data_IF_523348765153
#
_entry.id   IF_523348765153
#
_cell.length_a   1.000
_cell.length_b   1.000
_cell.length_c   1.000
_cell.angle_alpha   90.00
_cell.angle_beta   90.00
_cell.angle_gamma   90.00
#
_symmetry.space_group_name_H-M   'P 1'
#
loop_
_entity.id
_entity.type
_entity.pdbx_description
1 polymer ?
#
# COMPACT_ATOMS: atom_id res chain seq x y z
N UNK A 1 13.80 12.52 37.60
CA UNK A 1 13.31 10.93 36.93
C UNK A 1 13.30 11.01 35.91
N UNK A 2 14.34 10.63 34.97
CA UNK A 2 14.54 10.37 33.53
C UNK A 2 14.07 8.82 33.08
N UNK A 3 13.04 8.24 32.64
CA UNK A 3 13.04 6.65 32.47
C UNK A 3 13.52 6.66 30.93
N UNK A 4 14.36 5.98 30.90
CA UNK A 4 14.94 5.63 29.64
C UNK A 4 13.82 4.58 28.42
N UNK A 5 13.26 5.50 27.01
CA UNK A 5 13.07 4.34 26.20
C UNK A 5 13.99 4.64 25.41
N UNK A 6 14.86 3.49 25.29
CA UNK A 6 16.05 3.27 23.94
C UNK A 6 15.51 3.74 22.95
N UNK A 7 16.37 4.75 22.25
CA UNK A 7 17.23 4.78 21.52
C UNK A 7 17.80 5.02 20.20
N UNK A 8 17.92 5.75 19.43
CA UNK A 8 18.38 5.88 18.47
C UNK A 8 17.38 6.49 16.68
N UNK A 9 17.28 7.57 16.72
CA UNK A 9 17.23 8.25 15.63
C UNK A 9 17.97 9.50 15.74
N UNK A 10 18.78 8.90 14.43
CA UNK A 10 19.87 10.38 13.84
C UNK A 10 19.35 10.87 12.74
N UNK A 11 18.25 11.69 13.14
CA UNK A 11 17.68 13.25 12.48
C UNK A 11 19.04 14.25 12.16
N UNK A 12 19.33 14.58 10.79
CA UNK A 12 20.10 15.40 10.48
C UNK A 12 19.77 16.80 10.56
N UNK A 13 21.06 17.58 12.05
CA UNK A 13 20.83 18.81 12.36
C UNK A 13 20.23 20.00 11.20
N UNK A 14 21.02 19.24 10.02
CA UNK A 14 20.76 20.44 9.05
C UNK A 14 18.79 20.38 8.07
N UNK A 15 18.43 19.22 8.14
CA UNK A 15 17.11 19.01 7.57
C UNK A 15 16.42 17.74 8.61
N UNK A 16 14.94 18.37 9.36
CA UNK A 16 14.41 17.80 9.79
C UNK A 16 13.36 16.69 9.42
N UNK A 17 13.24 16.49 8.29
CA UNK A 17 12.70 15.77 7.23
C UNK A 17 13.12 14.39 7.03
N UNK A 18 14.62 14.19 7.43
CA UNK A 18 15.37 13.17 6.91
C UNK A 18 15.96 12.31 8.37
N UNK A 19 14.95 11.80 8.66
CA UNK A 19 15.13 10.80 9.77
C UNK A 19 15.68 9.59 9.33
N UNK A 20 17.10 8.54 9.87
CA UNK A 20 17.26 7.25 9.61
C UNK A 20 16.17 6.35 10.56
N UNK A 21 15.18 5.42 9.99
CA UNK A 21 14.29 4.90 10.74
C UNK A 21 15.24 3.77 10.72
N UNK A 22 15.11 3.32 12.34
CA UNK A 22 16.06 1.56 12.21
C UNK A 22 14.66 0.29 11.87
N UNK A 23 15.14 -0.26 10.79
CA UNK A 23 13.95 -1.41 10.90
C UNK A 23 12.94 -1.50 10.05
N UNK A 24 13.26 -0.56 8.96
CA UNK A 24 11.94 -0.60 7.81
C UNK A 24 10.78 0.45 8.54
N UNK A 25 10.37 0.99 9.84
CA UNK A 25 10.11 2.26 9.98
C UNK A 25 9.69 3.19 9.13
N UNK A 26 9.16 4.38 8.99
CA UNK A 26 8.34 5.33 8.37
C UNK A 26 8.64 6.60 8.89
N UNK A 27 8.43 7.79 8.31
CA UNK A 27 8.18 9.01 8.97
C UNK A 27 9.22 9.49 10.22
N UNK A 28 9.15 10.82 10.03
CA UNK A 28 9.23 11.50 11.71
C UNK A 28 9.26 11.19 12.78
N UNK A 29 8.56 9.89 13.28
CA UNK A 29 8.11 9.07 14.36
C UNK A 29 8.49 7.91 14.50
N UNK A 30 9.23 7.49 12.99
CA UNK A 30 9.64 6.04 13.08
C UNK A 30 8.21 5.16 13.28
N UNK A 31 7.04 5.38 12.87
CA UNK A 31 6.23 4.48 12.83
C UNK A 31 6.73 3.14 12.45
N UNK A 32 6.02 1.97 12.89
CA UNK A 32 6.28 0.47 12.00
C UNK A 32 4.84 0.24 11.20
N UNK A 33 4.83 -0.13 9.94
CA UNK A 33 3.30 0.32 9.06
C UNK A 33 3.21 -1.11 8.63
N UNK A 34 3.70 -1.95 9.31
CA UNK A 34 3.78 -3.53 9.16
C UNK A 34 3.34 -4.32 10.19
N UNK A 35 2.52 -5.16 10.12
CA UNK A 35 2.59 -6.21 11.05
C UNK A 35 2.39 -7.94 10.51
N UNK A 36 2.74 -8.65 11.13
CA UNK A 36 2.79 -10.00 10.93
C UNK A 36 2.09 -11.22 11.59
N UNK A 37 0.91 -12.01 10.88
CA UNK A 37 0.21 -12.27 11.15
C UNK A 37 0.37 -13.92 10.99
N UNK A 38 0.64 -14.80 11.86
CA UNK A 38 1.26 -16.68 12.03
C UNK A 38 -0.37 -17.15 11.64
N UNK A 39 -1.38 -16.66 11.21
CA UNK A 39 -2.96 -17.88 11.37
C UNK A 39 -3.40 -18.02 12.53
N UNK A 40 -3.25 -16.61 13.09
CA UNK A 40 -4.63 -16.98 14.39
C UNK A 40 -4.35 -15.46 14.90
N UNK A 41 -3.63 -14.55 14.25
CA UNK A 41 -3.34 -12.81 14.83
C UNK A 41 -4.59 -12.53 14.39
N UNK A 42 -4.58 -11.34 15.68
CA UNK A 42 -5.82 -10.14 14.99
C UNK A 42 -5.42 -8.99 15.53
N UNK A 43 -5.49 -8.17 15.18
CA UNK A 43 -5.21 -6.44 15.60
C UNK A 43 -6.36 -5.83 15.51
N UNK A 44 -6.62 -4.40 16.43
CA UNK A 44 -7.45 -3.99 16.75
C UNK A 44 -7.25 -2.39 15.93
N UNK A 45 -7.66 -1.80 15.39
CA UNK A 45 -6.96 -0.28 14.91
C UNK A 45 -8.26 0.29 15.26
N UNK A 46 -8.37 2.12 15.02
CA UNK A 46 -9.27 2.55 14.80
C UNK A 46 -10.78 2.54 14.17
N UNK A 47 -11.64 2.93 14.71
CA UNK A 47 -12.86 2.29 13.73
C UNK A 47 -13.02 3.02 12.27
N UNK A 48 -13.43 2.31 11.53
CA UNK A 48 -13.82 3.44 10.36
C UNK A 48 -14.54 4.44 10.33
N UNK A 49 -14.11 5.75 10.05
CA UNK A 49 -15.03 7.13 10.64
C UNK A 49 -16.09 7.03 9.81
N UNK A 50 -17.55 7.48 10.64
CA UNK A 50 -18.47 7.50 9.82
C UNK A 50 -18.82 8.78 9.04
N UNK A 51 -17.86 9.52 8.61
CA UNK A 51 -17.64 10.28 6.93
C UNK A 51 -17.76 9.70 6.23
N UNK A 52 -18.55 9.09 4.85
CA UNK A 52 -18.74 8.63 3.40
C UNK A 52 -18.33 9.79 3.18
N UNK A 53 -17.57 9.89 1.38
CA UNK A 53 -17.08 8.21 1.26
C UNK A 53 -15.82 8.35 2.27
N UNK A 54 -15.74 6.84 2.55
CA UNK A 54 -14.35 6.37 3.12
C UNK A 54 -13.55 5.80 2.22
N UNK A 55 -12.38 6.24 2.11
CA UNK A 55 -11.25 5.35 1.26
C UNK A 55 -10.18 4.62 2.16
N UNK A 56 -9.89 3.17 1.65
CA UNK A 56 -9.34 2.23 2.90
C UNK A 56 -8.36 1.74 1.58
N UNK A 57 -6.95 1.64 1.69
CA UNK A 57 -6.09 1.00 0.98
C UNK A 57 -4.91 0.60 2.08
N UNK A 58 -4.06 -0.45 1.43
CA UNK A 58 -3.16 -0.93 2.70
C UNK A 58 -2.34 -2.19 1.65
N UNK A 59 -1.73 -2.70 1.68
CA UNK A 59 -0.55 -3.53 1.17
C UNK A 59 -0.99 -5.04 1.49
N UNK A 60 -0.96 -6.11 1.02
CA UNK A 60 -1.28 -7.42 1.24
C UNK A 60 0.36 -8.47 0.90
N UNK A 61 0.57 -9.02 1.77
CA UNK A 61 1.72 -10.01 1.70
C UNK A 61 1.27 -11.43 2.18
N UNK A 62 0.82 -12.42 1.20
CA UNK A 62 0.48 -13.66 1.67
C UNK A 62 0.50 -14.83 0.31
N UNK A 63 1.06 -16.07 1.33
CA UNK A 63 1.02 -17.20 -0.12
C UNK A 63 -0.63 -17.93 0.43
N UNK A 64 -1.50 -17.12 0.84
CA UNK A 64 -2.48 -17.94 0.89
C UNK A 64 -3.43 -17.35 0.61
N UNK A 65 -4.69 -18.07 -0.46
CA UNK A 65 -5.64 -17.35 -1.53
C UNK A 65 -7.11 -17.23 -0.82
N UNK A 66 -6.68 -17.62 0.62
CA UNK A 66 -8.00 -17.71 1.56
C UNK A 66 -7.80 -17.09 2.70
N UNK A 67 -8.35 -15.80 3.27
CA UNK A 67 -8.41 -15.31 4.25
C UNK A 67 -8.84 -14.10 4.66
N UNK A 68 -9.60 -13.62 5.88
CA UNK A 68 -10.51 -12.59 6.17
C UNK A 68 -8.74 -11.29 6.13
N UNK A 69 -8.75 -10.14 5.69
CA UNK A 69 -8.52 -9.30 5.80
C UNK A 69 -8.87 -8.11 7.10
N UNK A 70 -9.98 -7.82 6.17
CA UNK A 70 -10.31 -6.41 7.63
C UNK A 70 -11.89 -7.00 8.08
N UNK A 71 -12.30 -6.51 9.00
CA UNK A 71 -13.47 -6.91 9.40
C UNK A 71 -14.20 -5.76 10.67
N UNK A 72 -15.32 -5.46 10.30
CA UNK A 72 -15.92 -4.55 11.10
C UNK A 72 -17.66 -4.55 10.99
N UNK A 73 -18.18 -5.04 12.25
CA UNK A 73 -18.97 -5.48 12.31
C UNK A 73 -19.70 -5.74 13.52
N UNK A 74 -20.69 -6.78 14.16
CA UNK A 74 -20.90 -7.17 14.90
C UNK A 74 -20.22 -8.24 15.76
N UNK A 75 -19.99 -7.79 17.15
CA UNK A 75 -18.80 -8.65 17.67
C UNK A 75 -19.28 -10.05 18.61
N UNK A 76 -20.40 -10.13 18.69
CA UNK A 76 -21.73 -10.73 19.37
C UNK A 76 -22.77 -11.21 18.98
N UNK A 77 -23.34 -12.31 18.96
CA UNK A 77 -24.64 -12.67 18.29
C UNK A 77 -25.75 -11.50 18.48
N UNK A 78 -26.39 -10.96 17.58
CA UNK A 78 -27.84 -10.49 17.45
C UNK A 78 -28.75 -10.77 18.27
N UNK A 79 -29.29 -10.19 19.51
CA UNK A 79 -30.31 -10.91 20.28
C UNK A 79 -31.86 -9.75 19.94
N UNK A 80 -31.65 -9.41 19.10
CA UNK A 80 -32.98 -8.90 18.58
C UNK A 80 -34.21 -9.84 17.71
N UNK A 81 -34.56 -10.24 18.02
CA UNK A 81 -36.10 -10.97 17.24
C UNK A 81 -36.84 -10.46 16.19
N UNK A 82 -36.70 -9.30 16.87
CA UNK A 82 -37.96 -8.61 15.83
C UNK A 82 -37.57 -7.90 14.30
N UNK A 83 -36.26 -7.57 14.43
CA UNK A 83 -35.58 -7.41 13.00
C UNK A 83 -35.79 -8.05 12.05
N UNK A 84 -36.16 -8.00 10.92
CA UNK A 84 -35.93 -8.43 10.03
C UNK A 84 -35.39 -8.13 8.84
N UNK A 85 -34.43 -7.14 9.16
CA UNK A 85 -33.31 -6.76 8.60
C UNK A 85 -31.87 -7.37 9.03
N UNK A 86 -30.93 -7.80 8.12
CA UNK A 86 -29.74 -8.00 8.27
C UNK A 86 -28.62 -7.01 9.50
N UNK A 87 -27.70 -7.61 10.08
CA UNK A 87 -26.84 -6.99 10.58
C UNK A 87 -26.11 -6.06 9.97
N UNK A 88 -25.46 -4.98 9.98
CA UNK A 88 -24.79 -4.29 9.31
C UNK A 88 -23.49 -4.88 9.59
N UNK A 89 -22.42 -5.37 8.43
CA UNK A 89 -20.93 -5.33 8.72
C UNK A 89 -20.26 -5.06 7.28
N UNK A 90 -18.84 -4.81 7.05
CA UNK A 90 -17.91 -4.96 6.81
C UNK A 90 -17.10 -6.07 6.56
N UNK A 91 -16.43 -6.67 5.99
CA UNK A 91 -15.27 -7.54 5.35
C UNK A 91 -15.03 -7.40 3.94
N UNK A 92 -13.75 -7.24 4.18
CA UNK A 92 -12.16 -7.38 3.18
C UNK A 92 -11.81 -8.78 3.31
N UNK A 93 -12.28 -9.75 2.31
CA UNK A 93 -11.01 -10.87 2.21
C UNK A 93 -10.63 -11.45 0.82
N UNK A 94 -9.78 -12.17 0.88
CA UNK A 94 -9.10 -12.92 -0.13
C UNK A 94 -9.90 -14.27 -0.39
N UNK A 95 -10.63 -14.43 -1.44
CA UNK A 95 -11.19 -15.67 -2.41
C UNK A 95 -10.26 -15.93 -3.11
N UNK A 96 -9.85 -17.28 -3.73
CA UNK A 96 -8.83 -17.69 -4.91
C UNK A 96 -8.00 -16.48 -4.88
N UNK A 97 -7.41 -15.52 -4.21
CA UNK A 97 -6.08 -14.60 -4.48
C UNK A 97 -6.75 -13.31 -4.58
N UNK A 98 -8.04 -13.16 -4.86
CA UNK A 98 -8.96 -12.12 -5.35
C UNK A 98 -9.90 -11.53 -4.54
N UNK A 99 -9.52 -10.35 -3.57
CA UNK A 99 -10.39 -9.27 -2.70
C UNK A 99 -11.92 -9.13 -3.38
N UNK A 100 -12.21 -9.37 -2.37
CA UNK A 100 -13.72 -9.72 -2.00
C UNK A 100 -14.11 -9.00 -1.07
N UNK A 101 -15.37 -7.62 -1.07
CA UNK A 101 -15.90 -7.19 0.02
C UNK A 101 -17.54 -7.59 0.27
N UNK A 102 -17.80 -8.12 1.51
CA UNK A 102 -19.09 -8.42 1.93
C UNK A 102 -19.61 -6.98 2.52
N UNK A 103 -21.14 -7.31 2.72
CA UNK A 103 -21.27 -6.01 3.43
C UNK A 103 -21.74 -4.78 2.92
N UNK A 104 -21.63 -3.36 3.79
CA UNK A 104 -21.79 -2.27 3.24
C UNK A 104 -20.39 -2.39 2.21
N UNK A 105 -21.04 -1.44 0.96
CA UNK A 105 -19.83 -1.43 -0.13
C UNK A 105 -19.52 -0.12 0.16
N UNK A 106 -17.84 -0.14 0.77
CA UNK A 106 -16.43 1.13 0.64
C UNK A 106 -16.03 1.13 -0.99
N UNK A 107 -15.49 2.03 -1.45
CA UNK A 107 -15.01 1.75 -2.54
C UNK A 107 -13.47 1.69 -2.23
N UNK A 108 -13.24 -0.14 -3.04
CA UNK A 108 -12.14 -0.67 -2.97
C UNK A 108 -11.34 -0.96 -3.98
N UNK A 109 -10.36 0.40 -4.13
CA UNK A 109 -8.87 -0.07 -4.98
C UNK A 109 -8.83 -1.19 -5.51
N UNK A 110 -8.96 -1.74 -6.34
CA UNK A 110 -8.53 -2.99 -6.54
C UNK A 110 -7.00 -3.00 -7.57
N UNK A 111 -5.79 -2.61 -7.58
CA UNK A 111 -4.60 -2.43 -8.16
C UNK A 111 -3.72 -3.29 -7.47
N UNK A 112 -3.67 -4.59 -7.93
CA UNK A 112 -2.38 -5.63 -7.67
C UNK A 112 -1.33 -5.98 -8.71
N UNK A 113 -0.24 -5.91 -8.15
CA UNK A 113 0.62 -6.19 -9.31
C UNK A 113 0.22 -7.97 -10.11
N UNK A 114 -0.05 -7.81 -11.66
CA UNK A 114 0.33 -9.25 -12.38
C UNK A 114 -1.32 -9.59 -12.70
N UNK A 115 -1.70 -8.80 -13.18
CA UNK A 115 -3.17 -9.26 -13.75
C UNK A 115 -3.20 -9.12 -15.31
N UNK A 116 -3.10 -10.40 -15.78
CA UNK A 116 -3.62 -9.94 -17.36
C UNK A 116 -4.62 -10.50 -17.74
N UNK A 117 -5.83 -10.20 -18.02
CA UNK A 117 -6.89 -10.91 -18.91
C UNK A 117 -6.99 -10.18 -20.15
N UNK A 118 -7.03 -10.78 -21.42
CA UNK A 118 -7.15 -10.65 -23.13
C UNK A 118 -8.41 -9.54 -23.07
N UNK A 119 -7.86 -8.88 -23.99
CA UNK A 119 -9.07 -7.76 -24.75
C UNK A 119 -10.62 -8.49 -24.85
N UNK A 120 -11.42 -7.58 -24.59
CA UNK A 120 -12.30 -6.88 -25.37
C UNK A 120 -13.09 -5.48 -24.68
N UNK A 121 -12.63 -4.73 -25.49
CA UNK A 121 -13.50 -3.46 -25.60
C UNK A 121 -14.49 -2.85 -24.24
N UNK A 122 -13.73 -2.38 -23.64
CA UNK A 122 -14.28 -1.15 -22.78
C UNK A 122 -13.04 -0.25 -21.92
N UNK A 123 -12.52 0.80 -21.23
CA UNK A 123 -12.03 1.23 -20.88
C UNK A 123 -12.36 1.32 -19.28
N UNK A 124 -12.46 0.39 -18.65
CA UNK A 124 -12.81 0.05 -17.05
C UNK A 124 -11.10 0.21 -16.69
N UNK A 125 -11.42 1.40 -16.26
CA UNK A 125 -10.48 1.93 -15.65
C UNK A 125 -11.03 2.05 -13.42
N UNK A 126 -10.25 0.94 -13.36
CA UNK A 126 -10.60 0.45 -11.85
C UNK A 126 -11.60 0.79 -10.77
N UNK A 127 -13.20 0.89 -10.66
CA UNK A 127 -13.64 1.65 -10.50
C UNK A 127 -14.63 0.94 -10.08
N UNK A 128 -14.91 0.08 -8.89
CA UNK A 128 -16.21 -0.11 -8.33
C UNK A 128 -16.80 0.83 -7.65
N UNK A 129 -18.20 0.73 -8.18
CA UNK A 129 -18.89 1.73 -7.34
C UNK A 129 -19.86 0.78 -7.13
N UNK A 130 -20.28 0.86 -5.47
CA UNK A 130 -21.54 0.43 -5.15
C UNK A 130 -22.23 1.50 -4.15
N UNK A 131 -23.34 1.67 -5.03
CA UNK A 131 -24.35 2.57 -3.67
C UNK A 131 -25.25 2.41 -3.26
N UNK A 132 -25.56 2.92 -1.98
CA UNK A 132 -26.51 2.32 -1.52
C UNK A 132 -28.01 1.99 -1.59
N UNK A 133 -28.74 1.16 -0.91
CA UNK A 133 -29.94 0.75 -1.21
C UNK A 133 -30.88 2.12 -0.83
N UNK A 134 -30.32 2.59 0.66
CA UNK A 134 -31.40 3.48 1.30
C UNK A 134 -30.25 4.46 2.25
N UNK A 135 -30.51 5.87 2.02
CA UNK A 135 -29.93 6.83 2.83
C UNK A 135 -29.85 6.47 4.24
N UNK A 136 -31.11 6.14 4.53
CA UNK A 136 -31.34 5.55 6.27
C UNK A 136 -31.13 4.42 6.85
N UNK A 137 -29.89 3.75 5.95
CA UNK A 137 -29.40 3.19 6.66
C UNK A 137 -27.98 3.17 7.80
N UNK A 138 -27.85 4.74 7.35
CA UNK A 138 -26.63 5.22 7.91
C UNK A 138 -26.51 5.46 9.52
N UNK A 139 -27.47 5.02 10.38
CA UNK A 139 -27.77 5.10 11.34
C UNK A 139 -27.64 3.97 12.26
N UNK A 140 -27.57 2.79 11.44
CA UNK A 140 -27.01 1.23 11.87
C UNK A 140 -25.72 1.01 12.18
N UNK A 141 -24.55 1.97 11.40
CA UNK A 141 -22.97 1.54 10.88
C UNK A 141 -22.63 1.51 12.54
N UNK A 142 -21.65 1.00 12.69
CA UNK A 142 -21.43 0.82 14.45
C UNK A 142 -20.24 2.03 14.24
N UNK A 143 -20.24 2.80 13.91
CA UNK A 143 -18.59 3.79 14.26
C UNK A 143 -18.10 3.99 15.96
N UNK A 144 -18.50 2.92 16.20
CA UNK A 144 -17.58 2.77 17.47
C UNK A 144 -17.24 1.15 17.78
N UNK A 145 -17.14 0.50 16.60
CA UNK A 145 -16.61 -1.01 16.82
C UNK A 145 -15.32 -0.54 16.15
N UNK A 146 -14.20 -1.49 16.70
CA UNK A 146 -12.52 -1.48 16.53
C UNK A 146 -12.84 -2.22 14.75
N UNK A 147 -12.34 -1.74 13.78
CA UNK A 147 -11.67 -2.30 12.75
C UNK A 147 -10.76 -3.61 13.25
N UNK A 148 -10.66 -4.45 12.97
CA UNK A 148 -10.37 -5.74 12.96
C UNK A 148 -9.78 -6.25 11.62
N UNK A 149 -8.57 -6.57 11.95
CA UNK A 149 -7.28 -6.59 11.16
C UNK A 149 -6.70 -7.85 10.97
N UNK A 150 -6.86 -8.75 9.78
CA UNK A 150 -6.01 -10.08 9.57
C UNK A 150 -6.84 -11.18 10.00
N UNK A 151 -7.50 -10.81 10.73
CA UNK A 151 -8.25 -11.84 11.90
C UNK A 151 -9.58 -11.36 13.09
N UNK A 152 -10.07 -12.18 13.62
CA UNK A 152 -11.06 -11.69 14.73
C UNK A 152 -10.68 -11.73 16.35
N UNK A 153 -11.03 -10.88 16.95
CA UNK A 153 -10.59 -11.24 18.52
C UNK A 153 -11.54 -12.32 19.07
N UNK A 154 -12.64 -12.29 18.64
CA UNK A 154 -14.34 -13.34 18.65
C UNK A 154 -14.25 -14.61 18.10
N UNK A 155 -15.47 -15.29 18.63
CA UNK A 155 -15.71 -16.47 17.43
C UNK A 155 -15.93 -15.61 16.26
N UNK A 156 -16.30 -16.29 14.83
CA UNK A 156 -16.55 -16.28 13.49
C UNK A 156 -18.35 -16.02 13.55
N UNK A 157 -18.68 -14.86 13.32
CA UNK A 157 -19.94 -14.50 13.50
C UNK A 157 -20.66 -15.31 11.97
N UNK A 158 -21.92 -16.19 12.32
CA UNK A 158 -22.60 -16.88 11.35
C UNK A 158 -23.14 -15.93 10.87
N UNK A 159 -23.64 -16.70 9.34
CA UNK A 159 -25.05 -15.87 8.40
C UNK A 159 -26.04 -16.34 9.07
N UNK A 160 -26.36 -17.26 9.68
CA UNK A 160 -27.84 -17.25 10.02
C UNK A 160 -27.94 -16.60 11.73
N UNK A 161 -27.24 -16.07 12.01
CA UNK A 161 -26.92 -15.46 13.53
C UNK A 161 -27.64 -13.96 13.27
N UNK A 162 -27.00 -13.63 12.01
CA UNK A 162 -27.21 -11.69 11.10
C UNK A 162 -27.86 -11.88 10.06
N UNK A 163 -28.72 -12.66 9.58
CA UNK A 163 -29.49 -12.81 8.57
C UNK A 163 -28.74 -12.59 7.19
N UNK A 164 -27.07 -12.78 7.31
CA UNK A 164 -26.15 -12.56 5.64
C UNK A 164 -26.58 -13.57 4.93
N UNK A 165 -26.42 -12.92 3.74
CA UNK A 165 -26.31 -14.16 2.63
C UNK A 165 -25.37 -14.76 2.70
N UNK A 166 -23.71 -14.30 3.14
CA UNK A 166 -22.82 -14.61 3.01
C UNK A 166 -21.85 -13.95 4.47
N UNK A 167 -21.22 -15.22 4.94
CA UNK A 167 -20.70 -14.90 6.41
C UNK A 167 -19.42 -14.96 5.63
N UNK A 168 -18.17 -13.98 6.76
CA UNK A 168 -16.95 -13.66 6.39
C UNK A 168 -15.85 -15.13 6.15
N UNK A 169 -15.04 -15.05 6.01
CA UNK A 169 -14.58 -16.45 5.65
C UNK A 169 -13.82 -16.36 7.54
N UNK A 170 -13.89 -17.41 7.82
CA UNK A 170 -13.35 -17.89 9.05
C UNK A 170 -11.78 -18.34 9.14
N UNK A 171 -10.60 -17.94 8.30
CA UNK A 171 -9.66 -18.54 7.97
C UNK A 171 -8.92 -17.35 8.40
N UNK A 172 -8.36 -17.61 9.46
CA UNK A 172 -7.50 -16.50 9.71
C UNK A 172 -6.07 -16.37 8.89
N UNK A 173 -5.57 -14.80 8.61
CA UNK A 173 -4.79 -14.57 7.66
C UNK A 173 -3.68 -14.67 8.59
N UNK A 174 -2.28 -15.16 7.23
CA UNK A 174 -1.04 -15.43 7.70
C UNK A 174 -0.17 -14.83 6.48
N UNK A 175 0.74 -14.18 7.18
CA UNK A 175 1.48 -13.31 6.46
C UNK A 175 1.45 -11.48 7.01
N UNK A 176 1.70 -10.63 6.06
CA UNK A 176 1.63 -9.36 6.52
C UNK A 176 1.16 -8.58 5.87
N UNK A 177 0.53 -7.76 6.67
CA UNK A 177 -0.36 -6.60 6.25
C UNK A 177 0.52 -5.33 6.43
N UNK A 178 0.60 -4.36 5.54
CA UNK A 178 1.43 -2.69 5.88
C UNK A 178 0.46 -1.92 5.00
N UNK A 179 1.20 -0.11 5.49
CA UNK A 179 0.42 0.56 4.97
C UNK A 179 -0.91 0.58 5.09
N UNK A 180 -1.48 0.11 5.90
CA UNK A 180 -2.89 0.45 5.67
C UNK A 180 -2.99 2.11 6.00
N UNK A 181 -4.15 2.59 5.30
CA UNK A 181 -4.81 4.05 5.54
C UNK A 181 -6.31 4.13 5.39
N UNK A 182 -6.75 5.35 6.15
CA UNK A 182 -7.88 5.16 6.18
C UNK A 182 -8.27 6.88 5.81
N UNK A 183 -8.80 7.19 4.96
CA UNK A 183 -8.84 8.05 4.18
C UNK A 183 -7.66 9.30 3.87
N UNK A 184 -6.54 8.38 3.54
CA UNK A 184 -5.10 8.63 3.12
C UNK A 184 -4.31 9.15 4.71
N UNK A 185 -5.04 8.79 5.94
CA UNK A 185 -4.27 8.83 7.29
C UNK A 185 -3.51 7.46 7.38
N UNK A 186 -2.52 7.43 7.61
CA UNK A 186 -1.50 6.32 7.97
C UNK A 186 -1.97 5.82 9.46
N UNK A 187 -2.05 4.41 9.39
CA UNK A 187 -2.63 3.87 10.55
C UNK A 187 -1.18 3.08 11.21
N UNK A 188 -1.09 3.15 12.31
CA UNK A 188 0.51 2.20 13.38
C UNK A 188 -0.54 1.35 13.30
N UNK A 189 0.53 0.19 12.38
CA UNK A 189 0.50 -1.32 12.93
C UNK A 189 1.29 -2.03 13.66
N UNK A 190 2.36 -1.05 13.93
CA UNK A 190 3.27 -1.54 14.88
C UNK A 190 2.92 -1.44 16.70
N UNK A 191 1.98 -0.72 17.31
CA UNK A 191 1.34 -0.58 18.20
C UNK A 191 -0.02 -0.50 18.22
N UNK A 192 -0.57 -1.29 17.75
CA UNK A 192 -2.13 -1.58 17.27
C UNK A 192 -2.78 -1.64 19.32
N UNK A 193 -4.09 -0.56 19.06
CA UNK A 193 -4.54 -0.47 20.46
C UNK A 193 -4.72 -2.01 20.77
N UNK A 194 -5.21 -2.98 20.62
CA UNK A 194 -4.94 -4.18 21.18
C UNK A 194 -4.65 -5.29 20.32
N UNK A 195 -4.04 -6.50 20.58
CA UNK A 195 -3.53 -7.43 19.22
C UNK A 195 -3.57 -8.73 20.41
N UNK A 196 -3.84 -9.79 19.29
CA UNK A 196 -3.42 -11.46 19.64
C UNK A 196 -2.63 -11.81 18.50
N UNK A 197 -1.99 -12.97 18.93
CA UNK A 197 -1.14 -13.95 17.51
C UNK A 197 -0.22 -13.10 16.59
N UNK A 198 -0.12 -12.02 17.11
CA UNK A 198 0.43 -11.22 15.73
C UNK A 198 1.44 -10.22 16.39
N UNK A 199 2.62 -9.64 15.41
CA UNK A 199 3.66 -9.09 15.56
C UNK A 199 4.05 -8.20 14.89
N UNK A 200 4.70 -6.45 15.13
CA UNK A 200 4.67 -5.67 14.87
C UNK A 200 6.41 -6.01 14.12
N UNK A 201 6.19 -4.92 12.00
CA UNK A 201 7.27 -5.28 11.17
C UNK A 201 6.55 -6.50 10.46
N UNK A 202 7.43 -6.60 9.09
CA UNK A 202 6.98 -7.93 7.90
C UNK A 202 7.89 -9.14 7.97
N UNK A 203 7.67 -10.00 8.95
CA UNK A 203 9.11 -10.89 8.80
C UNK A 203 8.90 -11.25 7.19
N UNK A 204 8.04 -11.90 6.53
CA UNK A 204 8.24 -12.72 4.94
C UNK A 204 9.04 -11.64 4.16
N UNK A 205 8.78 -10.27 4.59
CA UNK A 205 10.00 -9.23 3.73
C UNK A 205 10.94 -8.93 4.18
N UNK A 206 10.94 -9.39 5.85
CA UNK A 206 12.43 -9.57 6.07
C UNK A 206 13.62 -10.89 5.82
N UNK A 207 12.77 -11.84 6.13
CA UNK A 207 13.10 -13.28 5.71
C UNK A 207 13.37 -13.02 4.03
N UNK A 208 13.17 -12.30 3.24
CA UNK A 208 13.27 -12.29 1.81
C UNK A 208 14.93 -11.73 1.58
N UNK A 209 15.01 -10.74 2.74
CA UNK A 209 16.19 -10.06 2.56
C UNK A 209 17.01 -10.31 3.64
N UNK A 210 17.54 -11.52 3.37
CA UNK A 210 18.61 -12.04 4.55
C UNK A 210 20.00 -11.14 4.87
N UNK A 211 19.79 -9.90 4.61
CA UNK A 211 21.26 -9.16 5.61
C UNK A 211 22.45 -9.37 5.04
N UNK A 212 22.60 -9.83 3.54
CA UNK A 212 23.96 -10.31 3.02
C UNK A 212 23.86 -9.39 1.50
N UNK A 213 25.49 -9.45 1.50
CA UNK A 213 25.65 -8.30 0.34
C UNK A 213 25.47 -9.55 -0.60
N UNK A 214 23.97 -10.05 -1.94
CA UNK A 214 24.10 -10.51 -2.97
C UNK A 214 22.77 -10.85 -3.32
N UNK A 215 21.89 -11.10 -2.39
CA UNK A 215 20.34 -11.36 -2.61
C UNK A 215 19.57 -10.31 -3.87
N UNK A 216 20.73 -9.06 -4.26
CA UNK A 216 20.31 -8.00 -5.24
C UNK A 216 21.63 -7.66 -6.23
N UNK A 217 22.57 -8.09 -5.44
CA UNK A 217 23.83 -8.01 -5.92
C UNK A 217 24.79 -6.61 -5.30
N UNK A 218 25.74 -6.31 -5.68
CA UNK A 218 26.11 -4.51 -5.05
C UNK A 218 25.81 -3.90 -5.24
N UNK A 219 25.10 -3.71 -6.53
CA UNK A 219 24.08 -2.08 -7.31
C UNK A 219 22.66 -2.49 -6.83
N UNK A 220 21.86 -3.06 -5.72
CA UNK A 220 20.84 -3.48 -5.33
C UNK A 220 20.40 -3.25 -3.92
N UNK A 221 19.33 -1.92 -3.47
CA UNK A 221 19.02 -2.28 -2.67
C UNK A 221 17.77 -3.51 -2.11
N UNK A 222 17.83 -4.59 -1.42
CA UNK A 222 16.40 -5.28 -1.26
C UNK A 222 15.84 -4.77 -0.45
N UNK A 223 14.43 -4.35 -0.84
CA UNK A 223 13.12 -3.87 -0.60
C UNK A 223 12.26 -4.92 -0.32
N UNK A 224 12.35 -6.12 -0.08
CA UNK A 224 11.42 -7.10 0.32
C UNK A 224 11.33 -8.24 -0.59
N UNK A 225 10.37 -8.86 -0.26
CA UNK A 225 9.88 -9.99 -0.91
C UNK A 225 8.85 -10.75 -0.33
N UNK A 226 8.22 -11.93 -1.11
CA UNK A 226 7.41 -13.07 -1.21
C UNK A 226 8.02 -14.47 -0.68
N UNK A 227 8.37 -14.41 -2.64
CA UNK A 227 9.01 -16.14 -2.54
C UNK A 227 10.42 -15.11 -3.48
N UNK A 228 10.95 -14.36 -3.22
CA UNK A 228 11.85 -14.00 -4.16
C UNK A 228 12.17 -12.61 -3.72
N UNK A 229 13.28 -12.03 -3.49
CA UNK A 229 13.97 -10.57 -2.82
C UNK A 229 13.17 -9.99 -3.96
N UNK A 230 12.41 -8.62 -3.81
CA UNK A 230 12.59 -7.46 -4.86
C UNK A 230 13.46 -6.58 -4.06
N UNK A 231 14.41 -6.33 -5.55
CA UNK A 231 15.75 -5.38 -5.42
C UNK A 231 15.27 -4.09 -6.25
N UNK A 232 15.62 -3.02 -5.51
CA UNK A 232 15.90 -1.28 -5.93
C UNK A 232 17.32 -1.22 -6.34
N UNK A 233 16.81 -1.18 -7.71
CA UNK A 233 18.59 -1.29 -8.44
C UNK A 233 18.74 0.46 -8.20
N UNK A 234 20.59 0.40 -8.42
CA UNK A 234 20.78 2.08 -8.54
C UNK A 234 20.69 2.63 -9.83
N UNK A 235 20.74 3.76 -9.93
CA UNK A 235 20.58 4.24 -11.42
C UNK A 235 21.63 3.71 -12.28
N UNK A 236 21.01 3.11 -13.52
CA UNK A 236 22.08 2.41 -14.15
C UNK A 236 22.22 1.31 -14.46
N UNK A 237 21.51 0.37 -13.77
CA UNK A 237 21.70 -1.49 -13.33
C UNK A 237 20.29 -1.19 -13.46
N UNK A 238 19.92 -2.66 -14.05
CA UNK A 238 19.04 -3.24 -14.18
C UNK A 238 18.76 -4.97 -13.77
N UNK A 239 18.06 -5.39 -14.03
CA UNK A 239 17.69 -7.22 -13.67
C UNK A 239 17.03 -7.36 -12.23
N UNK A 240 16.93 -8.68 -12.05
CA UNK A 240 16.54 -9.32 -10.61
C UNK A 240 17.48 -8.99 -9.81
N UNK A 241 18.69 -9.43 -9.99
CA UNK A 241 20.44 -8.73 -8.92
C UNK A 241 20.71 -7.41 -9.78
N UNK A 242 20.25 -6.89 -9.80
CA UNK A 242 20.67 -5.38 -10.36
C UNK A 242 22.33 -5.77 -11.03
N UNK A 243 22.43 -6.54 -11.68
CA UNK A 243 24.01 -6.88 -12.25
C UNK A 243 23.86 -6.28 -13.42
N UNK A 244 22.77 -6.39 -14.30
CA UNK A 244 22.80 -5.77 -15.55
C UNK A 244 22.91 -4.21 -16.09
N UNK A 245 23.96 -3.79 -16.58
CA UNK A 245 23.79 -2.37 -17.18
C UNK A 245 22.57 -1.95 -17.97
N UNK A 246 22.28 -0.97 -17.68
CA UNK A 246 21.07 -0.24 -18.42
C UNK A 246 21.85 0.32 -19.38
N UNK A 247 21.33 0.15 -21.33
CA UNK A 247 22.12 0.64 -22.31
C UNK A 247 21.49 2.13 -22.70
N UNK A 248 22.23 3.26 -22.71
CA UNK A 248 21.78 4.02 -22.35
C UNK A 248 21.26 5.00 -24.29
N UNK A 249 20.63 5.15 -24.27
CA UNK A 249 19.96 5.98 -25.54
C UNK A 249 20.43 7.03 -25.94
N UNK A 250 21.02 7.22 -27.13
CA UNK A 250 20.97 9.00 -27.69
C UNK A 250 19.85 9.23 -28.41
N UNK A 251 19.39 10.31 -27.87
CA UNK A 251 18.29 11.27 -28.52
C UNK A 251 18.90 12.38 -29.68
N UNK A 252 19.00 12.54 -31.13
CA UNK A 252 19.20 13.36 -32.15
C UNK A 252 17.81 14.86 -31.74
N UNK A 253 18.35 15.85 -32.45
CA UNK A 253 17.13 17.09 -32.31
C UNK A 253 15.99 16.21 -33.37
N UNK A 254 14.91 16.77 -32.53
CA UNK A 254 13.51 16.45 -32.85
C UNK A 254 13.06 14.18 -32.60
N UNK A 255 14.34 13.84 -32.24
CA UNK A 255 14.07 12.00 -31.85
C UNK A 255 13.63 12.66 -30.59
N UNK A 256 12.62 11.28 -30.00
CA UNK A 256 11.94 11.26 -28.76
C UNK A 256 11.95 9.17 -28.35
N UNK A 257 12.11 8.89 -27.85
CA UNK A 257 11.47 7.68 -27.29
C UNK A 257 10.51 7.39 -25.95
N UNK A 258 9.33 6.42 -26.95
CA UNK A 258 8.57 5.88 -26.03
C UNK A 258 8.46 4.82 -25.25
N UNK A 259 8.27 4.51 -24.13
CA UNK A 259 8.43 3.32 -23.41
C UNK A 259 6.79 3.10 -22.98
N UNK A 260 6.60 2.23 -23.70
CA UNK A 260 5.20 1.72 -22.99
C UNK A 260 5.72 0.61 -21.39
N UNK A 261 5.19 0.83 -20.24
CA UNK A 261 5.38 0.03 -19.19
C UNK A 261 4.52 -0.89 -19.43
N UNK A 262 5.46 -2.07 -18.82
CA UNK A 262 4.85 -3.33 -18.86
C UNK A 262 3.96 -3.73 -17.95
N UNK A 263 3.76 -2.63 -17.07
CA UNK A 263 2.95 -3.19 -16.01
C UNK A 263 2.26 -1.80 -15.49
N UNK A 264 0.63 -1.91 -15.35
CA UNK A 264 0.05 -0.55 -14.80
C UNK A 264 0.61 0.25 -13.45
N UNK A 265 1.39 1.22 -13.20
CA UNK A 265 1.64 1.85 -12.06
C UNK A 265 -0.08 2.26 -10.98
N UNK A 266 0.61 2.43 -9.97
CA UNK A 266 -0.42 2.50 -8.81
C UNK A 266 -1.21 3.56 -9.46
N UNK A 267 -2.49 4.26 -9.10
CA UNK A 267 -3.16 5.28 -9.45
C UNK A 267 -2.76 6.45 -8.26
N UNK A 268 -1.85 6.61 -7.23
CA UNK A 268 -1.98 7.11 -6.59
C UNK A 268 -0.39 7.57 -6.07
N UNK A 269 0.44 6.61 -7.07
CA UNK A 269 2.22 6.72 -6.90
C UNK A 269 2.98 6.50 -7.78
N UNK A 270 3.61 6.78 -8.57
CA UNK A 270 4.59 6.72 -9.71
C UNK A 270 5.80 6.93 -9.44
N UNK A 271 7.27 5.89 -8.91
CA UNK A 271 8.11 5.91 -9.04
C UNK A 271 8.99 6.06 -10.55
N UNK A 272 9.78 7.14 -10.69
CA UNK A 272 10.56 6.54 -12.31
C UNK A 272 12.10 7.35 -11.20
N UNK A 273 12.77 6.50 -12.12
CA UNK A 273 14.34 7.15 -11.49
C UNK A 273 14.81 6.58 -13.52
N UNK A 274 15.69 7.89 -13.42
CA UNK A 274 16.35 8.32 -15.12
C UNK A 274 17.64 8.67 -14.86
N UNK A 275 18.37 8.36 -15.34
CA UNK A 275 19.69 8.97 -15.59
C UNK A 275 20.06 9.55 -16.94
N UNK A 276 19.85 11.41 -17.00
CA UNK A 276 19.99 12.09 -18.38
C UNK A 276 21.16 13.13 -18.45
N UNK A 277 21.40 12.71 -19.61
CA UNK A 277 22.90 13.42 -19.69
C UNK A 277 22.66 14.73 -20.83
N UNK A 278 22.54 15.94 -20.86
CA UNK A 278 22.49 16.80 -21.74
C UNK A 278 23.42 17.70 -21.64
N UNK A 279 23.67 18.02 -23.19
CA UNK A 279 24.43 19.42 -23.27
C UNK A 279 23.97 20.88 -22.25
N UNK A 280 25.17 21.93 -21.32
CA UNK A 280 24.70 22.67 -20.95
C UNK A 280 23.93 23.66 -21.49
N UNK A 281 23.53 24.22 -22.84
CA UNK A 281 22.81 24.94 -23.57
C UNK A 281 21.45 24.65 -23.61
N UNK A 282 21.06 23.24 -24.04
CA UNK A 282 20.23 22.27 -23.87
C UNK A 282 19.03 22.45 -22.89
N UNK A 283 18.00 23.73 -23.84
CA UNK A 283 16.65 23.95 -23.77
C UNK A 283 15.28 22.38 -24.55
N UNK A 284 14.46 22.46 -23.35
CA UNK A 284 13.74 20.77 -24.40
C UNK A 284 12.92 20.16 -23.03
N UNK A 285 12.20 19.29 -23.60
CA UNK A 285 11.54 18.31 -22.82
C UNK A 285 12.72 17.11 -22.53
N UNK A 286 12.74 16.66 -21.18
CA UNK A 286 13.18 15.39 -21.16
C UNK A 286 12.49 13.91 -20.41
N UNK A 287 11.51 14.56 -19.94
CA UNK A 287 10.62 13.70 -19.61
C UNK A 287 8.97 13.48 -19.62
N UNK A 288 8.06 13.29 -19.85
CA UNK A 288 6.87 13.21 -19.75
C UNK A 288 6.45 11.69 -19.96
N UNK A 289 5.28 11.97 -18.81
CA UNK A 289 4.64 10.92 -18.70
C UNK A 289 2.87 11.32 -18.43
N UNK A 290 2.70 10.62 -19.36
CA UNK A 290 0.81 10.95 -19.43
C UNK A 290 0.70 9.62 -19.00
N UNK A 291 -0.94 9.83 -18.61
CA UNK A 291 -1.92 8.56 -18.67
C UNK A 291 -2.67 8.41 -20.31
N UNK A 292 -3.25 7.15 -20.23
CA UNK A 292 -3.73 6.78 -21.99
C UNK A 292 -4.38 7.83 -22.26
N UNK A 293 -5.31 8.88 -21.76
CA UNK A 293 -5.93 9.93 -21.99
C UNK A 293 -5.67 10.91 -21.51
N UNK A 294 -4.40 11.36 -21.69
CA UNK A 294 -4.12 12.61 -20.65
C UNK A 294 -4.81 13.13 -20.04
N UNK A 295 -5.57 12.32 -19.03
CA UNK A 295 -5.94 12.91 -18.36
C UNK A 295 -4.99 13.72 -16.40
N UNK A 296 -4.10 13.10 -16.59
CA UNK A 296 -2.84 13.54 -15.98
C UNK A 296 -1.33 13.50 -16.51
N UNK A 297 -1.04 14.48 -16.12
CA UNK A 297 0.28 14.40 -16.89
C UNK A 297 1.51 14.51 -16.18
N UNK A 298 2.58 14.12 -16.02
CA UNK A 298 3.68 14.92 -15.77
C UNK A 298 4.98 15.02 -16.87
N UNK A 299 5.32 16.41 -16.97
CA UNK A 299 6.81 16.90 -17.57
C UNK A 299 7.84 17.71 -16.54
N UNK A 300 8.99 16.83 -16.99
CA UNK A 300 10.41 17.54 -16.58
C UNK A 300 10.85 17.71 -18.09
N UNK A 301 11.52 19.28 -17.86
CA UNK A 301 12.11 19.85 -18.96
C UNK A 301 13.61 20.73 -18.57
N UNK A 302 14.72 21.41 -19.51
CA UNK A 302 15.52 21.82 -19.23
C UNK A 302 15.13 23.11 -19.49
N UNK A 303 15.53 24.23 -18.99
CA UNK A 303 15.86 25.54 -19.24
C UNK A 303 17.46 26.33 -19.31
N UNK A 304 17.24 26.83 -20.38
CA UNK A 304 19.01 26.83 -20.87
C UNK A 304 19.50 28.45 -19.60
N UNK A 305 19.35 28.32 -18.35
CA UNK A 305 19.64 29.44 -17.75
C UNK A 305 20.01 28.29 -16.27
N UNK A 306 21.25 27.92 -16.48
CA UNK A 306 22.25 27.96 -15.21
C UNK A 306 23.06 29.59 -14.82
N UNK A 307 22.22 30.29 -14.52
CA UNK A 307 22.93 31.14 -14.18
C UNK A 307 24.09 31.29 -13.26
N UNK A 308 25.54 31.51 -14.05
CA UNK A 308 26.61 31.77 -13.24
C UNK A 308 26.57 32.50 -11.73
N UNK A 309 26.41 32.34 -11.02
CA UNK A 309 26.61 32.49 -9.03
C UNK A 309 27.90 33.39 -9.13
N UNK A 310 27.51 34.73 -9.28
CA UNK A 310 28.55 35.83 -9.31
C UNK A 310 29.52 35.54 -7.91
N UNK A 311 30.45 35.27 -7.87
CA UNK A 311 31.02 35.71 -6.52
C UNK A 311 30.87 37.06 -6.34
N UNK A 312 30.75 37.75 -5.44
CA UNK A 312 30.45 38.93 -5.06
C UNK A 312 32.22 39.07 -4.47
N UNK A 313 32.47 39.82 -5.70
CA UNK A 313 34.03 40.33 -5.33
C UNK A 313 34.35 41.43 -4.41
N UNK A 314 35.73 41.37 -3.58
CA UNK A 314 35.62 42.41 -2.44
C UNK A 314 34.53 43.71 -1.72
#
# INVERSE_FOLDING_TARGET
MCTRLLSASNCSPQDPLECVCPGGAEGWQCKVLARTFLGSGWAWVPPIPRCLPTTISLRILTRHPHALLLYAGPMAPTQRPDDTAPTPMLALQLRHGRPQLLGVALMVDRCGRGWKEHADHAPAHCTGRVSWVSPWDLEAWPGSVPLQVAGLAHSPPTADQHRWGEAPIPRPFHGCLSHLTLNGQLVDLGQPAHSGGSAPGCRPQEEACPGGVGSCGYRGACVGGLNQPECMCQPGWAGIECATPTQPATLGEGSYMRVALSFTPPPTALSLQARIRVPRAASGTLVHVAAQHNTAAFTMHTSGAFAEERECGT
#
